data_IF_643801205026
#
_entry.id   IF_643801205026
#
_cell.length_a   1.000
_cell.length_b   1.000
_cell.length_c   1.000
_cell.angle_alpha   90.00
_cell.angle_beta   90.00
_cell.angle_gamma   90.00
#
_symmetry.space_group_name_H-M   'P 1'
#
loop_
_entity.id
_entity.type
_entity.pdbx_description
1 polymer ?
#
# COMPACT_ATOMS: atom_id res chain seq x y z
N UNK A 1 -45.75 27.36 -13.01
CA UNK A 1 -45.72 26.26 -12.19
C UNK A 1 -44.15 26.07 -12.88
N UNK A 2 -43.12 25.96 -11.82
CA UNK A 2 -41.44 25.89 -12.30
C UNK A 2 -41.49 24.43 -11.77
N UNK A 3 -41.20 23.56 -12.74
CA UNK A 3 -40.72 21.99 -12.06
C UNK A 3 -38.99 22.45 -11.62
N UNK A 4 -39.23 21.97 -10.71
CA UNK A 4 -37.69 21.82 -9.74
C UNK A 4 -37.32 20.47 -10.45
N UNK A 5 -35.62 20.30 -10.75
CA UNK A 5 -34.68 20.03 -11.23
C UNK A 5 -34.52 18.84 -9.98
N UNK A 6 -34.55 17.20 -9.97
CA UNK A 6 -34.01 16.50 -9.06
C UNK A 6 -32.88 17.02 -8.98
N UNK A 7 -32.59 17.61 -7.18
CA UNK A 7 -31.30 17.66 -6.73
C UNK A 7 -30.44 16.70 -6.79
N UNK A 8 -29.00 16.82 -7.35
CA UNK A 8 -27.97 16.01 -7.45
C UNK A 8 -27.94 15.09 -6.21
N UNK A 9 -28.27 13.57 -6.56
CA UNK A 9 -28.32 13.39 -4.77
C UNK A 9 -26.44 12.85 -4.64
N UNK A 10 -26.66 13.30 -3.80
CA UNK A 10 -24.74 13.46 -2.76
C UNK A 10 -24.54 12.38 -2.89
N UNK A 11 -23.54 12.04 -3.83
CA UNK A 11 -22.26 10.67 -3.86
C UNK A 11 -22.21 10.30 -2.88
N UNK A 12 -21.53 8.67 -2.77
CA UNK A 12 -21.39 8.40 -1.59
C UNK A 12 -19.93 8.97 -0.81
N UNK A 13 -20.26 9.50 0.82
CA UNK A 13 -19.05 10.26 1.32
C UNK A 13 -18.18 8.94 1.83
N UNK A 14 -17.17 8.97 1.77
CA UNK A 14 -16.27 8.21 2.28
C UNK A 14 -15.80 8.91 3.69
N UNK A 15 -15.60 8.01 4.88
CA UNK A 15 -14.43 8.02 5.32
C UNK A 15 -13.45 7.44 5.50
N UNK A 16 -12.31 8.06 5.61
CA UNK A 16 -10.82 7.90 5.22
C UNK A 16 -10.00 7.63 6.53
N UNK A 17 -9.29 6.51 6.37
CA UNK A 17 -8.69 5.58 7.64
C UNK A 17 -7.16 5.64 7.53
N UNK A 18 -6.52 6.51 8.06
CA UNK A 18 -5.01 6.26 7.96
C UNK A 18 -4.58 5.29 8.87
N UNK A 19 -3.49 4.48 8.05
CA UNK A 19 -2.36 3.03 8.45
C UNK A 19 -1.30 3.60 8.40
N UNK A 20 -0.62 3.49 9.59
CA UNK A 20 1.03 4.06 9.89
C UNK A 20 1.80 2.98 8.28
N UNK A 21 2.43 2.95 7.75
CA UNK A 21 3.13 2.18 7.29
C UNK A 21 4.60 2.48 6.93
N UNK A 22 5.59 1.25 7.02
CA UNK A 22 7.01 1.16 6.92
C UNK A 22 7.38 0.96 5.50
N UNK A 23 8.26 1.46 4.88
CA UNK A 23 8.97 0.45 3.85
C UNK A 23 9.22 0.50 3.83
N UNK A 24 9.93 -0.77 2.74
CA UNK A 24 11.03 -1.60 2.78
C UNK A 24 12.33 -1.54 2.18
N UNK A 25 13.42 -1.85 3.00
CA UNK A 25 14.57 -1.23 2.93
C UNK A 25 15.55 -2.24 2.23
N UNK A 26 16.81 -2.14 2.10
CA UNK A 26 17.48 -3.38 1.47
C UNK A 26 17.94 -3.56 -0.36
N UNK A 27 18.61 -4.37 -0.55
CA UNK A 27 18.13 -4.46 -2.09
C UNK A 27 17.82 -4.83 -2.76
N UNK A 28 16.41 -5.59 -2.17
CA UNK A 28 15.35 -6.16 -3.22
C UNK A 28 14.30 -5.00 -3.23
N UNK A 29 14.31 -3.36 -1.89
CA UNK A 29 13.25 -2.80 -1.93
C UNK A 29 12.96 -1.78 -3.05
N UNK A 30 11.89 -2.04 -3.70
CA UNK A 30 11.48 -0.57 -4.96
C UNK A 30 11.43 0.58 -4.41
N UNK A 31 10.96 1.57 -5.30
CA UNK A 31 10.18 2.78 -4.79
C UNK A 31 9.25 2.60 -4.92
N UNK A 32 8.27 3.75 -4.16
CA UNK A 32 7.12 3.97 -3.92
C UNK A 32 6.67 3.98 -5.51
N UNK A 33 5.48 3.88 -5.37
CA UNK A 33 4.61 4.02 -7.21
C UNK A 33 4.56 5.87 -7.11
N UNK A 34 4.74 6.34 -8.28
CA UNK A 34 4.31 7.98 -8.61
C UNK A 34 2.60 8.32 -8.52
N UNK A 35 2.14 8.02 -7.43
CA UNK A 35 0.53 8.26 -7.47
C UNK A 35 0.83 9.47 -6.58
N UNK A 36 -0.61 10.39 -6.63
CA UNK A 36 -1.29 11.17 -6.20
C UNK A 36 -0.96 11.23 -4.40
N UNK A 37 -0.74 12.37 -3.83
CA UNK A 37 -0.79 12.12 -2.40
C UNK A 37 -2.22 11.77 -1.57
N UNK A 38 -2.26 10.48 -0.69
CA UNK A 38 -3.82 11.10 -0.51
C UNK A 38 -4.46 11.78 -0.02
N UNK A 39 -5.43 12.41 0.50
CA UNK A 39 -5.87 13.09 1.62
C UNK A 39 -5.85 12.85 3.06
N UNK A 40 -5.82 13.68 4.22
CA UNK A 40 -5.91 13.45 5.44
C UNK A 40 -6.91 12.22 5.78
N UNK A 41 -6.80 11.89 6.86
CA UNK A 41 -7.88 11.05 7.06
C UNK A 41 -8.82 12.56 8.23
N UNK A 42 -8.76 13.41 8.22
CA UNK A 42 -9.58 14.43 8.49
C UNK A 42 -10.85 14.80 7.48
N UNK A 43 -10.13 14.70 6.39
CA UNK A 43 -11.41 14.57 5.38
C UNK A 43 -12.27 14.06 4.94
N UNK A 44 -13.25 14.51 4.68
CA UNK A 44 -14.27 13.64 4.26
C UNK A 44 -14.47 13.82 2.47
N UNK A 45 -14.37 12.99 1.83
CA UNK A 45 -14.34 13.01 0.33
C UNK A 45 -15.37 11.86 -0.39
N UNK A 46 -16.13 12.57 -1.33
CA UNK A 46 -16.64 11.77 -2.00
C UNK A 46 -16.33 11.18 -3.59
N UNK A 47 -14.49 11.52 -3.27
CA UNK A 47 -13.53 10.77 -4.40
C UNK A 47 -13.18 9.70 -3.77
N UNK A 48 -12.96 8.41 -4.78
CA UNK A 48 -12.06 7.11 -4.62
C UNK A 48 -10.56 7.95 -4.39
N UNK A 49 -9.60 6.97 -3.81
CA UNK A 49 -8.12 7.22 -3.63
C UNK A 49 -7.43 6.60 -4.97
N UNK A 50 -6.26 6.57 -5.35
CA UNK A 50 -5.74 6.08 -6.19
C UNK A 50 -6.07 5.17 -6.89
N UNK A 51 -6.08 3.96 -6.31
CA UNK A 51 -5.98 2.44 -6.57
C UNK A 51 -7.66 1.97 -5.83
N UNK A 52 -8.10 1.17 -6.62
CA UNK A 52 -9.79 0.75 -6.38
C UNK A 52 -9.86 -0.73 -7.02
N UNK A 53 -8.54 -1.59 -7.37
CA UNK A 53 -8.43 -3.00 -7.33
C UNK A 53 -7.50 -3.77 -6.05
N UNK A 54 -8.11 -4.02 -4.85
CA UNK A 54 -7.09 -4.79 -3.60
C UNK A 54 -7.22 -6.82 -4.41
N UNK A 55 -6.22 -7.24 -4.40
CA UNK A 55 -6.27 -8.70 -3.93
C UNK A 55 -5.57 -8.58 -2.47
N UNK A 56 -6.55 -9.98 -1.75
CA UNK A 56 -5.40 -10.20 -0.24
C UNK A 56 -5.47 -11.51 -0.75
N UNK A 57 -3.83 -11.65 -0.50
CA UNK A 57 -3.31 -13.31 -0.88
C UNK A 57 -3.13 -13.93 0.47
N UNK A 58 -3.85 -14.15 1.52
CA UNK A 58 -3.16 -14.52 2.61
C UNK A 58 -2.15 -14.16 3.04
N UNK A 59 -0.80 -15.53 3.02
CA UNK A 59 0.22 -15.38 3.34
C UNK A 59 1.27 -15.45 2.02
N UNK A 60 0.65 -16.37 1.19
CA UNK A 60 1.66 -16.12 -0.06
C UNK A 60 2.60 -17.41 -0.16
N UNK A 61 2.42 -18.32 0.53
CA UNK A 61 3.57 -18.90 0.83
C UNK A 61 3.76 -20.71 -0.15
N UNK A 62 2.19 -20.51 -0.64
CA UNK A 62 1.91 -21.92 -1.44
C UNK A 62 2.07 -22.00 -2.45
N UNK A 63 3.00 -21.07 -3.25
CA UNK A 63 3.39 -20.73 -4.30
C UNK A 63 2.92 -19.63 -5.38
N UNK A 64 3.23 -20.28 -6.56
CA UNK A 64 3.09 -18.83 -7.62
C UNK A 64 1.26 -18.18 -7.54
N UNK A 65 1.48 -16.98 -7.68
CA UNK A 65 0.16 -16.46 -7.85
C UNK A 65 -0.61 -16.47 -9.18
N UNK A 66 -2.01 -16.17 -8.97
CA UNK A 66 -3.02 -16.43 -10.71
C UNK A 66 -1.61 -15.31 -11.20
N UNK A 67 -1.55 -15.66 -12.44
CA UNK A 67 -1.29 -14.65 -13.84
C UNK A 67 -2.11 -12.73 -13.90
N UNK A 68 -3.41 -13.52 -13.79
CA UNK A 68 -4.30 -12.23 -13.43
C UNK A 68 -3.87 -11.46 -12.68
N UNK A 69 -4.04 -11.72 -11.22
CA UNK A 69 -3.43 -10.50 -10.19
C UNK A 69 -2.96 -9.54 -10.51
N UNK A 70 -1.62 -9.89 -11.33
CA UNK A 70 -0.36 -8.70 -11.43
C UNK A 70 -1.43 -7.84 -12.69
N UNK A 71 -2.45 -8.12 -13.62
CA UNK A 71 -2.66 -7.16 -14.68
C UNK A 71 -4.09 -6.35 -13.80
N UNK A 72 -4.77 -7.20 -13.40
CA UNK A 72 -6.06 -6.60 -12.96
C UNK A 72 -6.25 -5.86 -11.70
N UNK A 73 -5.41 -6.37 -11.19
CA UNK A 73 -5.20 -5.41 -9.19
C UNK A 73 -4.20 -4.66 -9.20
N UNK A 74 -4.28 -3.45 -8.30
CA UNK A 74 -3.48 -2.43 -8.38
C UNK A 74 -2.47 -2.71 -7.03
N UNK A 75 -3.24 -3.01 -6.14
CA UNK A 75 -2.66 -3.86 -4.58
C UNK A 75 -2.52 -4.74 -4.53
N UNK A 76 -1.92 -5.74 -3.79
CA UNK A 76 -1.73 -6.97 -3.22
C UNK A 76 -1.35 -6.75 -1.76
N UNK A 77 -2.43 -7.25 -0.55
CA UNK A 77 -2.04 -7.26 0.76
C UNK A 77 -2.02 -8.81 1.07
N UNK A 78 -0.95 -9.17 1.64
CA UNK A 78 -0.51 -10.34 2.36
C UNK A 78 -0.18 -10.21 3.46
N UNK A 79 -0.39 -11.18 4.57
CA UNK A 79 -0.16 -11.30 5.78
C UNK A 79 1.48 -11.59 6.33
N UNK A 80 2.41 -11.08 6.91
CA UNK A 80 3.49 -11.02 7.45
C UNK A 80 3.54 -12.77 8.08
N UNK A 81 4.41 -13.76 8.37
CA UNK A 81 4.77 -14.57 8.56
C UNK A 81 4.78 -16.34 7.83
N UNK A 82 5.03 -17.27 8.25
CA UNK A 82 4.50 -18.43 7.09
C UNK A 82 5.96 -18.64 6.54
N UNK A 83 5.91 -17.24 5.84
CA UNK A 83 7.41 -17.25 4.90
C UNK A 83 8.76 -16.32 5.02
N UNK A 84 9.30 -16.10 4.11
CA UNK A 84 10.27 -15.16 4.16
C UNK A 84 9.99 -13.72 2.89
N UNK A 85 10.14 -12.44 2.99
CA UNK A 85 9.53 -11.06 2.92
C UNK A 85 10.17 -11.77 1.16
N UNK A 86 11.20 -12.19 1.08
CA UNK A 86 11.10 -12.04 -0.27
C UNK A 86 10.95 -13.24 -1.26
N UNK A 87 10.64 -14.35 -0.48
CA UNK A 87 10.15 -15.52 -0.92
C UNK A 87 8.20 -15.08 -1.63
N UNK A 88 7.60 -14.27 -0.74
CA UNK A 88 6.45 -13.75 -0.76
C UNK A 88 6.44 -12.83 -2.10
N UNK A 89 7.26 -12.47 -2.45
CA UNK A 89 7.59 -11.35 -3.43
C UNK A 89 8.03 -12.13 -4.51
N UNK A 90 8.75 -13.67 -4.05
CA UNK A 90 9.02 -14.71 -5.45
C UNK A 90 7.86 -14.78 -6.02
N UNK A 91 6.81 -15.56 -5.49
CA UNK A 91 5.76 -15.77 -5.49
C UNK A 91 4.46 -15.31 -6.44
N UNK A 92 4.91 -13.87 -6.43
CA UNK A 92 4.22 -12.64 -7.74
C UNK A 92 4.66 -13.20 -9.07
N UNK A 93 3.89 -12.97 -10.05
CA UNK A 93 4.39 -13.26 -10.80
C UNK A 93 5.02 -11.91 -11.79
N UNK A 94 5.90 -12.50 -13.07
CA UNK A 94 6.43 -11.52 -14.00
C UNK A 94 5.18 -10.00 -13.92
N UNK A 95 5.47 -8.35 -14.36
CA UNK A 95 4.40 -7.93 -14.92
C UNK A 95 5.20 -6.75 -15.57
N UNK A 96 4.44 -5.77 -16.25
CA UNK A 96 4.67 -4.69 -16.78
C UNK A 96 3.86 -3.73 -15.85
N UNK A 97 4.47 -2.39 -15.21
CA UNK A 97 4.07 -1.75 -14.27
C UNK A 97 2.72 -0.90 -15.31
N UNK A 98 1.40 -0.70 -15.40
CA UNK A 98 0.21 0.02 -15.56
C UNK A 98 -0.46 0.51 -14.86
N UNK A 99 -1.56 1.46 -14.93
CA UNK A 99 -1.71 2.19 -14.23
C UNK A 99 -3.46 1.14 -13.53
N UNK A 100 -3.36 0.29 -14.37
CA UNK A 100 -4.24 -0.44 -14.20
C UNK A 100 -3.55 -2.01 -13.50
N UNK A 101 -2.39 -2.37 -13.55
CA UNK A 101 -1.82 -3.51 -13.01
C UNK A 101 -1.36 -2.92 -11.61
N UNK A 102 -0.64 -4.25 -11.14
CA UNK A 102 0.05 -4.16 -9.90
C UNK A 102 0.95 -2.91 -10.20
N UNK A 103 0.76 -1.95 -8.60
CA UNK A 103 1.05 -1.13 -7.96
C UNK A 103 2.00 -1.26 -6.85
N UNK A 104 1.63 -1.91 -6.30
CA UNK A 104 2.50 -2.54 -4.47
C UNK A 104 1.82 -3.33 -4.24
N UNK A 105 2.74 -3.78 -2.90
CA UNK A 105 2.13 -4.87 -1.52
C UNK A 105 2.07 -4.28 -0.95
N UNK A 106 1.16 -4.76 0.07
CA UNK A 106 1.14 -4.07 1.41
C UNK A 106 1.17 -5.54 2.27
N UNK A 107 2.00 -5.51 3.15
CA UNK A 107 2.31 -6.41 4.34
C UNK A 107 1.71 -6.13 5.51
N UNK A 108 0.43 -6.33 6.11
CA UNK A 108 0.15 -6.44 7.54
C UNK A 108 0.96 -7.81 8.61
N UNK A 109 1.84 -6.89 9.43
CA UNK A 109 2.15 -7.61 10.32
C UNK A 109 0.96 -7.19 11.74
N UNK A 110 0.80 -8.66 12.77
CA UNK A 110 0.68 -8.61 13.59
C UNK A 110 0.91 -7.83 14.44
N UNK A 111 2.23 -7.35 14.33
CA UNK A 111 2.76 -6.00 15.95
C UNK A 111 2.19 -5.29 15.53
N UNK A 112 1.99 -4.29 16.04
CA UNK A 112 1.11 -3.04 16.79
C UNK A 112 2.27 -1.78 15.83
N UNK A 113 1.52 -0.88 15.44
CA UNK A 113 2.09 0.10 14.48
C UNK A 113 3.34 0.79 14.91
N UNK A 114 3.60 1.01 16.20
CA UNK A 114 4.38 1.70 16.85
C UNK A 114 5.97 0.80 17.32
N UNK A 115 5.64 -0.53 17.47
CA UNK A 115 6.46 -2.03 17.24
C UNK A 115 7.00 -2.03 16.03
N UNK A 116 6.52 -1.82 15.17
CA UNK A 116 6.60 -2.10 13.68
C UNK A 116 8.24 -1.72 12.97
N UNK A 117 9.42 -2.65 13.15
CA UNK A 117 10.31 -2.68 12.54
C UNK A 117 10.03 -2.48 10.59
N UNK A 118 11.57 -1.67 10.17
CA UNK A 118 11.22 -1.41 8.43
C UNK A 118 11.32 -3.06 8.46
N UNK A 119 11.03 -3.76 7.19
CA UNK A 119 11.17 -4.80 6.48
C UNK A 119 12.13 -4.53 5.66
N UNK A 120 13.33 -6.09 6.04
CA UNK A 120 14.10 -6.00 5.45
C UNK A 120 14.41 -6.94 4.30
N UNK A 121 14.68 -6.61 2.73
CA UNK A 121 14.75 -7.26 1.89
C UNK A 121 16.71 -7.59 1.35
N UNK A 122 16.94 -8.16 1.65
CA UNK A 122 18.41 -8.21 1.69
C UNK A 122 18.92 -8.95 0.35
N UNK A 123 17.77 -9.37 -0.63
CA UNK A 123 17.86 -10.02 -1.76
C UNK A 123 17.63 -9.74 -3.17
N UNK A 124 18.03 -9.16 -4.12
CA UNK A 124 17.04 -8.99 -5.14
C UNK A 124 15.89 -9.37 -5.09
N UNK A 125 14.91 -9.19 -5.75
CA UNK A 125 13.56 -9.50 -6.09
C UNK A 125 13.38 -10.53 -7.26
N UNK A 126 13.12 -11.88 -7.12
CA UNK A 126 12.98 -12.42 -8.59
C UNK A 126 11.54 -12.55 -8.94
N UNK A 127 11.39 -13.44 -9.62
CA UNK A 127 9.86 -13.83 -10.24
C UNK A 127 10.19 -15.61 -10.03
N UNK A 128 8.71 -15.72 -10.03
CA UNK A 128 8.37 -17.26 -9.48
C UNK A 128 9.40 -17.97 -10.59
N UNK A 129 9.61 -18.16 -11.58
CA UNK A 129 10.65 -19.10 -12.44
C UNK A 129 12.29 -18.69 -11.68
N UNK A 130 12.39 -17.91 -11.42
CA UNK A 130 13.75 -17.57 -10.41
C UNK A 130 14.56 -16.41 -11.12
N UNK A 131 13.99 -16.41 -12.17
CA UNK A 131 14.74 -14.98 -12.82
C UNK A 131 15.02 -13.10 -12.30
N UNK A 132 15.50 -12.63 -12.28
CA UNK A 132 15.47 -11.22 -11.46
C UNK A 132 14.69 -10.67 -12.08
N UNK A 133 13.94 -9.26 -11.39
CA UNK A 133 13.25 -8.76 -11.68
C UNK A 133 13.72 -7.72 -12.78
N UNK A 134 12.94 -7.77 -13.86
CA UNK A 134 12.97 -6.75 -14.70
C UNK A 134 12.26 -5.21 -14.14
N UNK A 135 10.80 -5.31 -13.48
CA UNK A 135 9.82 -4.41 -12.87
C UNK A 135 9.97 -5.17 -11.40
N UNK A 136 11.01 -4.38 -10.23
CA UNK A 136 10.57 -4.75 -8.50
C UNK A 136 9.22 -4.31 -8.30
N UNK A 137 8.79 -5.30 -7.32
CA UNK A 137 7.48 -4.89 -6.72
C UNK A 137 8.06 -4.13 -5.55
N UNK A 138 7.03 -2.60 -5.44
CA UNK A 138 6.91 -1.63 -4.00
C UNK A 138 6.57 -2.23 -3.22
N UNK A 139 7.39 -2.82 -2.21
CA UNK A 139 6.49 -2.95 -0.69
C UNK A 139 6.18 -2.08 0.59
N UNK A 140 5.50 -2.20 1.22
CA UNK A 140 5.35 -1.47 2.39
C UNK A 140 4.33 -2.46 3.96
N UNK A 141 4.99 -1.93 4.72
CA UNK A 141 4.10 -3.31 5.68
C UNK A 141 3.75 -1.92 6.78
N UNK A 142 2.52 -2.56 6.86
CA UNK A 142 1.60 -1.84 8.02
C UNK A 142 1.20 -2.53 9.41
N UNK A 143 1.05 -2.42 10.71
CA UNK A 143 1.25 -3.30 11.94
C UNK A 143 -0.89 -3.08 11.97
N UNK A 144 -1.30 -3.52 13.37
CA UNK A 144 -2.45 -3.93 13.54
C UNK A 144 -3.43 -5.16 13.57
N UNK A 145 -2.40 -5.86 12.92
CA UNK A 145 -3.00 -7.72 12.83
C UNK A 145 -3.97 -7.44 12.15
N UNK A 146 -5.46 -8.55 12.88
CA UNK A 146 -6.24 -8.54 12.33
C UNK A 146 -7.40 -7.04 12.18
N UNK A 147 -7.10 -6.27 12.53
CA UNK A 147 -8.06 -5.21 12.76
C UNK A 147 -7.65 -4.52 11.64
N UNK A 148 -6.11 -4.05 11.08
CA UNK A 148 -5.70 -3.54 9.99
C UNK A 148 -6.21 -4.52 8.85
N UNK A 149 -6.01 -5.81 8.70
CA UNK A 149 -6.26 -6.82 7.87
C UNK A 149 -7.98 -6.75 7.55
N UNK A 150 -8.82 -6.52 8.80
CA UNK A 150 -10.20 -5.91 8.66
C UNK A 150 -11.03 -4.62 7.91
N UNK A 151 -10.01 -3.89 8.17
CA UNK A 151 -10.13 -2.32 7.96
C UNK A 151 -9.78 -2.35 6.42
N UNK A 152 -8.49 -2.92 6.09
CA UNK A 152 -8.15 -3.18 4.24
C UNK A 152 -9.41 -3.70 3.82
N UNK A 153 -9.32 -5.21 4.03
CA UNK A 153 -10.87 -5.79 3.05
C UNK A 153 -11.92 -5.18 3.30
N UNK A 154 -12.25 -4.34 4.47
CA UNK A 154 -13.71 -3.36 4.41
C UNK A 154 -13.05 -1.72 3.60
N UNK A 155 -11.89 -1.85 2.48
CA UNK A 155 -11.53 -0.31 1.90
C UNK A 155 -12.16 -0.53 0.58
N UNK A 156 -12.59 0.63 0.05
CA UNK A 156 -13.07 0.77 -1.45
C UNK A 156 -12.11 1.27 -2.47
N UNK A 157 -11.28 1.99 -1.71
CA UNK A 157 -9.90 2.04 -2.61
C UNK A 157 -9.01 2.45 -1.68
N UNK A 158 -7.33 2.58 -1.75
CA UNK A 158 -6.63 2.67 -1.19
C UNK A 158 -5.37 3.87 -1.81
N UNK A 159 -4.56 4.66 -0.84
CA UNK A 159 -3.66 5.66 -1.38
C UNK A 159 -3.02 5.68 -0.71
N UNK A 160 -1.62 6.33 -0.92
CA UNK A 160 -0.69 6.78 0.13
C UNK A 160 -0.54 8.21 0.29
N UNK A 161 0.01 8.44 1.30
CA UNK A 161 0.50 9.53 1.72
C UNK A 161 1.72 9.72 2.04
N UNK A 162 3.16 10.12 1.95
CA UNK A 162 4.11 10.09 2.58
C UNK A 162 4.22 11.16 3.88
N UNK A 163 5.14 10.56 4.45
CA UNK A 163 4.86 11.17 5.56
C UNK A 163 6.55 12.04 5.89
N UNK A 164 6.21 13.48 5.72
CA UNK A 164 7.51 13.86 5.91
C UNK A 164 7.64 14.62 7.47
N UNK A 165 8.77 14.87 7.57
CA UNK A 165 9.48 15.60 8.97
C UNK A 165 10.85 16.02 8.72
N UNK A 166 10.64 17.71 9.53
CA UNK A 166 11.95 18.45 9.44
C UNK A 166 12.89 18.21 10.14
N UNK A 167 13.94 18.54 9.73
CA UNK A 167 15.19 18.27 11.20
C UNK A 167 15.63 19.44 11.25
N UNK A 168 16.01 19.98 12.99
CA UNK A 168 16.59 21.22 12.60
C UNK A 168 18.40 20.89 12.35
N UNK A 169 19.19 22.27 11.95
CA UNK A 169 20.45 22.01 11.62
C UNK A 169 21.60 21.34 12.58
N UNK A 170 20.73 20.49 14.08
CA UNK A 170 21.54 20.00 14.98
C UNK A 170 20.45 18.40 14.99
N UNK A 171 20.27 17.80 14.11
CA UNK A 171 19.33 16.96 13.68
C UNK A 171 17.88 16.55 14.76
N UNK A 172 17.42 17.40 15.72
CA UNK A 172 16.77 17.62 16.29
C UNK A 172 15.36 17.51 15.32
N UNK A 173 14.46 16.72 15.53
CA UNK A 173 12.50 16.37 14.92
C UNK A 173 12.14 18.10 15.08
N UNK A 174 12.00 18.75 14.34
CA UNK A 174 11.05 19.97 14.41
C UNK A 174 9.42 19.35 14.23
N UNK A 175 8.52 19.53 15.44
CA UNK A 175 6.77 18.94 15.21
C UNK A 175 6.23 20.92 14.70
N UNK A 176 6.78 21.89 15.08
CA UNK A 176 6.13 22.96 14.76
C UNK A 176 7.00 24.01 14.32
N UNK A 177 7.00 23.66 12.59
CA UNK A 177 7.61 24.62 11.97
C UNK A 177 6.34 25.34 10.91
N UNK A 178 7.27 26.94 11.26
CA UNK A 178 6.04 27.98 10.52
C UNK A 178 7.02 28.40 9.10
N UNK A 179 6.59 28.02 8.63
CA UNK A 179 7.31 28.70 6.91
C UNK A 179 6.63 30.05 6.76
N UNK A 180 7.47 31.23 6.80
CA UNK A 180 6.40 32.49 6.68
C UNK A 180 7.22 32.60 5.33
#
# INVERSE_FOLDING_TARGET
>A
VATLLPQPSQGPKYQLLTLRAHCAVGTGAAPLPAAPEAPDSSTVTNDPLSWRSIYFASHNCDGKLPDRVVREYNVIVMRRGGCSFSEKLENIPAFHPTVRGLQMVVMVSDEEDYELTRPLLEVAQKTPAGMRRAHEVPMVMVGGGEAAWRALRKAKSLGIRRRYWVESAKGLRVRNLIVV
#
